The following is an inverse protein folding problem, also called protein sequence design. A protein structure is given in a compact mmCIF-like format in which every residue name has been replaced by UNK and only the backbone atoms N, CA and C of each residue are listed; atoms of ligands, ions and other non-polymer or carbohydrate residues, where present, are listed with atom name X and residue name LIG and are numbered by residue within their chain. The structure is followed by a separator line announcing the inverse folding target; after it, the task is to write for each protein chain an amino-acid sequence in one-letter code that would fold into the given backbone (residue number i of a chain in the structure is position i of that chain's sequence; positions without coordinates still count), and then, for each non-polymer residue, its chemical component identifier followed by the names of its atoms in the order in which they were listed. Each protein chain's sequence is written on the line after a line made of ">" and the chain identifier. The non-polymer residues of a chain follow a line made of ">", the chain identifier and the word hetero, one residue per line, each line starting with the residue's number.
data_IF_591259658616
#
_entry.id   IF_591259658616
#
_cell.length_a   1.000
_cell.length_b   1.000
_cell.length_c   1.000
_cell.angle_alpha   90.00
_cell.angle_beta   90.00
_cell.angle_gamma   90.00
#
_symmetry.space_group_name_H-M   'P 1'
#
loop_
_entity.id
_entity.type
_entity.pdbx_description
1 polymer ?
#
# COMPACT_ATOMS: atom_id res chain seq x y z
N UNK A 1 8.48 73.01 -31.70
CA UNK A 1 7.81 72.11 -32.08
C UNK A 1 8.95 70.85 -32.29
N UNK A 2 8.16 69.81 -31.42
CA UNK A 2 7.92 68.63 -31.77
C UNK A 2 8.30 68.02 -33.36
N UNK A 3 8.51 66.95 -32.96
CA UNK A 3 8.31 65.79 -33.56
C UNK A 3 8.86 64.52 -33.10
N UNK A 4 8.53 63.53 -32.67
CA UNK A 4 8.75 62.32 -31.80
C UNK A 4 9.13 61.08 -32.95
N UNK A 5 10.24 60.71 -32.75
CA UNK A 5 10.27 58.93 -33.70
C UNK A 5 10.84 57.86 -32.79
N UNK A 6 9.88 57.41 -32.74
CA UNK A 6 9.24 55.81 -32.12
C UNK A 6 10.11 55.07 -32.20
N UNK A 7 11.15 54.16 -31.64
CA UNK A 7 11.64 52.86 -32.15
C UNK A 7 10.65 52.15 -31.42
N UNK A 8 10.29 51.27 -32.14
CA UNK A 8 9.65 49.57 -32.11
C UNK A 8 10.64 48.63 -31.34
N UNK A 9 11.42 48.47 -30.19
CA UNK A 9 11.47 47.02 -29.68
C UNK A 9 10.47 46.18 -29.76
N UNK A 10 10.46 45.06 -30.84
CA UNK A 10 10.11 43.76 -30.90
C UNK A 10 11.54 43.19 -30.30
N UNK A 11 11.58 42.37 -29.21
CA UNK A 11 10.71 41.43 -28.80
C UNK A 11 11.95 40.06 -28.54
N UNK A 12 12.54 39.91 -27.46
CA UNK A 12 13.05 38.08 -27.30
C UNK A 12 12.57 38.02 -25.41
N UNK A 13 11.84 38.14 -24.81
CA UNK A 13 11.64 37.39 -23.97
C UNK A 13 11.78 35.69 -23.76
N UNK A 14 12.83 35.49 -23.25
CA UNK A 14 13.28 33.97 -23.74
C UNK A 14 12.85 33.56 -21.73
N UNK A 15 11.36 33.60 -21.95
CA UNK A 15 11.01 32.84 -21.32
C UNK A 15 11.26 30.93 -20.86
N UNK A 16 12.46 31.06 -20.39
CA UNK A 16 12.86 29.60 -20.02
C UNK A 16 11.56 28.99 -19.08
N UNK A 17 11.03 28.25 -19.24
CA UNK A 17 9.70 27.87 -18.39
C UNK A 17 10.60 26.68 -17.86
N UNK A 18 10.85 26.69 -16.73
CA UNK A 18 11.24 26.30 -15.28
C UNK A 18 10.05 25.85 -14.98
N UNK A 19 9.18 24.73 -15.13
CA UNK A 19 8.44 24.26 -14.42
C UNK A 19 9.09 23.10 -13.22
N UNK A 20 8.90 24.09 -12.68
CA UNK A 20 9.02 22.98 -11.25
C UNK A 20 9.13 21.71 -11.39
N UNK A 21 9.91 20.46 -11.24
CA UNK A 21 9.51 19.12 -11.01
C UNK A 21 9.13 19.32 -9.57
N UNK A 22 7.66 18.68 -9.65
CA UNK A 22 7.29 17.86 -8.83
C UNK A 22 8.45 17.21 -7.94
N UNK A 23 8.69 17.32 -7.01
CA UNK A 23 10.04 16.28 -6.94
C UNK A 23 8.82 14.61 -6.12
N UNK A 24 8.44 13.83 -7.08
CA UNK A 24 7.49 12.91 -6.21
C UNK A 24 7.96 12.44 -5.08
N UNK A 25 7.19 11.91 -4.11
CA UNK A 25 8.24 11.86 -3.14
C UNK A 25 8.51 10.20 -3.08
N UNK A 26 9.49 9.87 -2.36
CA UNK A 26 10.24 8.12 -2.74
C UNK A 26 9.35 7.55 -2.23
N UNK A 27 9.34 6.67 -3.12
CA UNK A 27 8.51 5.01 -3.37
C UNK A 27 8.67 4.76 -1.90
N UNK A 28 8.02 4.71 -1.26
CA UNK A 28 8.18 3.72 0.50
C UNK A 28 8.62 2.33 -0.15
N UNK A 29 8.80 1.59 0.79
CA UNK A 29 9.62 0.39 0.75
C UNK A 29 9.07 -0.62 0.53
N UNK A 30 7.80 -0.37 0.91
CA UNK A 30 6.61 -1.25 0.59
C UNK A 30 6.27 -1.72 -0.56
N UNK A 31 6.12 -0.65 -1.41
CA UNK A 31 5.27 -0.25 -2.64
C UNK A 31 5.16 -1.14 -4.07
N UNK A 32 6.31 -2.31 -3.85
CA UNK A 32 6.11 -3.37 -4.50
C UNK A 32 4.96 -4.45 -3.94
N UNK A 33 4.27 -4.50 -3.02
CA UNK A 33 3.35 -5.14 -2.01
C UNK A 33 2.11 -4.53 -2.60
N UNK A 34 2.06 -3.36 -3.10
CA UNK A 34 0.56 -2.66 -3.27
C UNK A 34 -0.10 -3.42 -3.86
N UNK A 35 -1.37 -3.46 -3.73
CA UNK A 35 -2.36 -4.09 -4.35
C UNK A 35 -3.65 -5.02 -3.85
N UNK A 36 -4.70 -5.77 -4.41
CA UNK A 36 -5.11 -7.11 -4.02
C UNK A 36 -4.24 -8.21 -3.89
N UNK A 37 -4.76 -8.97 -2.73
CA UNK A 37 -4.03 -10.60 -2.64
C UNK A 37 -4.89 -11.58 -2.43
N UNK A 38 -5.01 -12.86 -2.75
CA UNK A 38 -6.23 -13.91 -2.38
C UNK A 38 -5.19 -15.38 -1.99
N UNK A 39 -6.27 -16.19 -1.00
CA UNK A 39 -5.43 -17.06 -0.72
C UNK A 39 -5.39 -17.19 0.86
N UNK A 40 -4.06 -17.50 1.33
CA UNK A 40 -3.70 -16.90 2.54
C UNK A 40 -4.20 -18.19 3.26
N UNK A 41 -5.82 -18.30 3.87
CA UNK A 41 -6.29 -19.47 3.96
C UNK A 41 -6.71 -20.46 3.66
N UNK A 42 -6.98 -20.42 2.67
CA UNK A 42 -6.59 -21.35 1.31
C UNK A 42 -5.81 -20.94 0.31
N UNK A 43 -5.11 -22.07 0.13
CA UNK A 43 -4.55 -21.57 -1.32
C UNK A 43 -5.75 -21.00 -2.74
N UNK A 44 -4.74 -19.81 -3.00
CA UNK A 44 -5.45 -19.31 -4.09
C UNK A 44 -6.08 -19.89 -5.61
N UNK A 45 -7.41 -19.97 -5.74
CA UNK A 45 -8.09 -21.18 -6.44
C UNK A 45 -7.88 -20.19 -8.17
N UNK A 46 -8.10 -18.86 -7.88
CA UNK A 46 -8.77 -18.18 -9.14
C UNK A 46 -7.77 -16.50 -8.78
N UNK A 47 -6.95 -16.15 -9.54
CA UNK A 47 -6.10 -14.92 -9.65
C UNK A 47 -6.65 -13.80 -10.27
N UNK A 48 -7.63 -13.87 -11.17
CA UNK A 48 -7.94 -13.29 -12.78
C UNK A 48 -9.50 -12.50 -12.16
N UNK A 49 -9.40 -11.82 -13.07
CA UNK A 49 -10.68 -10.59 -13.22
C UNK A 49 -11.36 -10.17 -11.79
N UNK A 50 -12.60 -9.95 -12.02
CA UNK A 50 -12.97 -9.24 -10.72
C UNK A 50 -13.71 -10.14 -9.86
N UNK A 51 -13.54 -10.70 -9.71
CA UNK A 51 -13.62 -11.74 -8.72
C UNK A 51 -13.05 -11.75 -7.88
N UNK A 52 -11.43 -11.56 -8.04
CA UNK A 52 -10.47 -11.74 -7.03
C UNK A 52 -10.01 -10.20 -6.51
N UNK A 53 -10.40 -9.37 -7.57
CA UNK A 53 -10.13 -8.43 -6.78
C UNK A 53 -11.75 -7.32 -6.11
N UNK A 54 -12.48 -8.07 -6.24
CA UNK A 54 -13.77 -7.41 -5.64
C UNK A 54 -13.93 -8.04 -4.32
N UNK A 55 -12.94 -9.66 -4.02
CA UNK A 55 -13.28 -9.80 -2.66
C UNK A 55 -11.76 -10.46 -2.26
N UNK A 56 -10.24 -9.70 -1.89
CA UNK A 56 -9.21 -10.29 -1.88
C UNK A 56 -9.42 -10.77 -0.31
N UNK A 57 -8.43 -11.67 0.56
CA UNK A 57 -8.03 -11.77 1.22
C UNK A 57 -7.23 -10.70 2.41
N UNK A 58 -6.16 -9.88 1.29
CA UNK A 58 -5.33 -8.91 2.01
C UNK A 58 -5.39 -8.16 0.44
N UNK A 59 -5.10 -6.77 1.70
CA UNK A 59 -4.65 -5.62 0.47
C UNK A 59 -3.52 -4.51 1.09
N UNK A 60 -3.07 -4.32 0.38
CA UNK A 60 -1.72 -3.26 0.62
C UNK A 60 -1.89 -2.20 -0.17
N UNK A 61 -1.85 -1.09 0.58
CA UNK A 61 -2.04 0.33 0.42
C UNK A 61 -0.67 0.83 0.55
N UNK A 62 -0.14 2.21 0.46
CA UNK A 62 0.74 3.18 0.96
C UNK A 62 0.71 3.27 2.44
N UNK A 63 -0.77 3.45 3.10
CA UNK A 63 -0.62 3.86 4.31
C UNK A 63 -1.36 2.56 5.72
N UNK A 64 -2.30 1.57 4.99
CA UNK A 64 -2.59 1.13 5.30
C UNK A 64 -2.92 -0.52 4.84
N UNK A 65 -3.27 -1.76 5.69
CA UNK A 65 -2.91 -3.03 5.42
C UNK A 65 -4.09 -3.67 5.87
N UNK A 66 -5.16 -3.70 5.14
CA UNK A 66 -6.34 -4.54 5.36
C UNK A 66 -6.40 -5.85 5.12
N UNK A 67 -7.02 -6.68 5.72
CA UNK A 67 -7.23 -8.23 5.95
C UNK A 67 -9.23 -8.62 6.21
N UNK A 68 -9.36 -9.35 5.36
CA UNK A 68 -10.55 -10.09 5.53
C UNK A 68 -10.41 -11.50 6.50
N UNK A 69 -10.88 -11.64 7.56
CA UNK A 69 -10.82 -13.15 8.14
C UNK A 69 -12.26 -14.01 7.89
N UNK A 70 -12.54 -15.48 7.76
CA UNK A 70 -13.76 -15.95 7.18
C UNK A 70 -14.91 -15.54 8.31
N UNK A 71 -14.16 -15.78 9.59
CA UNK A 71 -14.91 -15.50 10.74
C UNK A 71 -15.30 -13.67 11.06
N UNK A 72 -14.76 -12.86 10.26
CA UNK A 72 -15.17 -11.50 10.24
C UNK A 72 -15.81 -10.74 9.57
N UNK A 73 -16.85 -10.14 9.64
CA UNK A 73 -18.15 -9.53 8.70
C UNK A 73 -17.26 -8.11 7.88
N UNK A 74 -16.30 -7.30 8.79
CA UNK A 74 -15.38 -6.52 8.28
C UNK A 74 -14.35 -6.86 8.11
N UNK A 75 -13.47 -6.24 6.50
CA UNK A 75 -12.14 -5.95 6.62
C UNK A 75 -11.53 -5.26 8.04
N UNK A 76 -10.49 -6.21 8.66
CA UNK A 76 -9.52 -5.66 9.86
C UNK A 76 -8.84 -4.53 9.01
N UNK A 77 -8.22 -3.70 9.43
CA UNK A 77 -7.92 -2.05 8.75
C UNK A 77 -6.74 -1.70 9.80
N UNK A 78 -5.36 -1.92 9.23
CA UNK A 78 -4.34 -1.60 10.00
C UNK A 78 -3.48 -0.36 9.30
N UNK A 79 -2.93 0.76 9.96
CA UNK A 79 -2.19 1.66 9.76
C UNK A 79 -0.55 0.95 9.73
N UNK A 80 0.10 1.37 8.26
CA UNK A 80 1.51 1.35 8.38
C UNK A 80 2.07 2.70 9.17
N UNK A 81 2.82 2.28 10.18
CA UNK A 81 3.56 2.77 10.93
C UNK A 81 4.96 3.40 10.49
N UNK A 82 5.62 1.79 9.90
CA UNK A 82 7.06 1.98 9.38
C UNK A 82 7.17 0.98 8.81
N UNK A 83 8.24 1.29 7.49
CA UNK A 83 8.03 -0.18 6.65
C UNK A 83 9.59 -0.24 6.35
N UNK A 84 9.86 -1.76 6.40
CA UNK A 84 11.52 -1.90 6.56
C UNK A 84 11.86 -2.66 5.36
N UNK A 85 12.65 -2.86 4.15
CA UNK A 85 13.25 -3.70 3.17
C UNK A 85 13.79 -4.69 4.18
N UNK A 86 13.44 -5.95 3.90
CA UNK A 86 14.33 -7.08 4.57
C UNK A 86 14.89 -7.83 2.75
N UNK A 87 15.97 -8.69 2.95
CA UNK A 87 16.51 -9.45 1.79
C UNK A 87 15.84 -10.07 1.09
N UNK A 88 14.64 -10.75 2.14
CA UNK A 88 13.26 -11.54 1.36
C UNK A 88 12.42 -11.07 1.55
N UNK A 89 12.05 -9.85 1.75
CA UNK A 89 10.70 -8.95 2.05
C UNK A 89 10.63 -8.00 2.48
N UNK A 90 10.02 -7.74 3.52
CA UNK A 90 9.36 -6.29 4.65
C UNK A 90 9.20 -7.00 5.52
N UNK A 91 9.66 -5.94 6.39
CA UNK A 91 8.99 -5.75 7.77
C UNK A 91 8.41 -4.77 7.93
N UNK A 92 6.66 -4.72 8.44
CA UNK A 92 6.02 -3.14 8.25
C UNK A 92 5.76 -3.66 10.09
N UNK A 93 5.46 -2.50 10.99
CA UNK A 93 5.16 -1.62 11.51
C UNK A 93 3.48 -1.44 11.55
N UNK A 94 2.91 -2.17 12.25
CA UNK A 94 1.06 -1.62 12.11
C UNK A 94 0.83 -0.93 13.41
N UNK A 95 0.09 -0.03 13.50
CA UNK A 95 -0.87 0.35 14.56
C UNK A 95 -2.45 0.56 14.30
N UNK A 96 -3.12 -0.08 15.52
CA UNK A 96 -4.59 0.36 15.17
C UNK A 96 -5.53 1.32 14.33
N UNK A 97 -5.99 1.34 13.43
CA UNK A 97 -7.46 2.20 13.32
C UNK A 97 -7.95 2.53 14.66
N UNK A 98 -8.18 3.37 15.23
CA UNK A 98 -9.49 3.82 15.88
C UNK A 98 -10.47 4.32 15.24
N UNK A 99 -11.79 3.67 15.20
CA UNK A 99 -12.87 4.68 14.24
C UNK A 99 -13.13 5.65 15.19
N UNK A 100 -13.44 6.70 14.72
CA UNK A 100 -14.13 8.22 15.43
C UNK A 100 -15.43 8.11 16.15
N UNK A 101 -15.11 7.97 17.65
CA UNK A 101 -16.16 7.52 18.55
C UNK A 101 -15.81 6.20 19.28
N UNK A 102 -15.24 5.10 18.78
CA UNK A 102 -15.19 4.19 19.28
C UNK A 102 -14.05 4.52 20.84
N UNK A 103 -14.70 3.86 21.67
CA UNK A 103 -13.98 4.15 23.25
C UNK A 103 -13.37 2.95 23.27
N UNK A 104 -13.58 1.84 22.90
CA UNK A 104 -13.12 0.53 23.19
C UNK A 104 -12.69 -0.29 21.36
N UNK A 105 -11.66 -0.50 21.66
CA UNK A 105 -11.46 -0.84 20.21
C UNK A 105 -10.75 -2.37 21.27
N UNK A 106 -10.98 -3.50 20.91
CA UNK A 106 -10.82 -5.09 21.47
C UNK A 106 -9.07 -5.11 21.66
N UNK A 107 -7.97 -5.19 22.72
CA UNK A 107 -6.86 -5.42 22.57
C UNK A 107 -6.91 -6.56 21.55
N UNK A 108 -5.88 -6.57 20.74
CA UNK A 108 -5.60 -8.49 19.79
C UNK A 108 -5.68 -8.95 18.80
N UNK A 109 -6.67 -7.10 17.74
CA UNK A 109 -7.41 -7.64 16.67
C UNK A 109 -6.51 -7.07 15.66
N UNK A 110 -5.18 -7.70 15.32
CA UNK A 110 -4.29 -7.46 15.00
C UNK A 110 -3.24 -8.43 13.75
N UNK A 111 -2.84 -8.34 12.86
CA UNK A 111 -2.29 -9.36 11.77
C UNK A 111 -1.39 -10.55 12.41
N UNK A 112 -0.84 -10.32 13.64
CA UNK A 112 -0.90 -11.59 14.75
C UNK A 112 0.48 -12.46 14.09
N UNK A 113 1.14 -12.18 13.18
CA UNK A 113 2.39 -13.11 12.87
C UNK A 113 3.58 -12.87 13.83
N UNK A 114 3.87 -13.63 14.00
CA UNK A 114 5.12 -13.87 15.61
C UNK A 114 4.73 -13.59 16.45
N UNK A 115 3.25 -13.35 17.24
CA UNK A 115 2.43 -13.47 18.14
C UNK A 115 2.63 -11.80 18.39
N UNK A 116 3.12 -11.19 17.47
CA UNK A 116 2.90 -9.29 17.84
C UNK A 116 1.91 -8.96 16.93
N UNK A 117 0.70 -8.35 17.16
CA UNK A 117 -0.65 -7.86 16.58
C UNK A 117 -0.01 -6.50 15.35
N UNK A 118 0.91 -5.86 16.27
CA UNK A 118 1.60 -5.04 15.44
C UNK A 118 3.03 -4.91 14.54
N UNK A 119 3.38 -6.12 14.26
CA UNK A 119 4.02 -6.73 13.13
C UNK A 119 3.80 -7.48 12.18
N UNK A 120 4.51 -7.27 10.78
CA UNK A 120 3.51 -8.13 10.30
C UNK A 120 4.87 -8.55 9.11
N UNK A 121 5.74 -9.25 8.91
CA UNK A 121 6.66 -9.59 8.20
C UNK A 121 6.20 -10.49 6.90
N UNK A 122 6.46 -9.94 5.67
CA UNK A 122 6.30 -10.43 4.64
C UNK A 122 6.99 -10.70 3.45
N UNK A 123 7.18 -12.22 3.47
CA UNK A 123 8.41 -12.23 2.25
C UNK A 123 8.18 -12.78 0.80
N UNK A 124 8.23 -12.57 -0.07
CA UNK A 124 8.33 -12.86 -1.66
C UNK A 124 8.61 -13.93 -1.89
N UNK A 125 7.95 -14.90 -2.43
CA UNK A 125 8.33 -16.40 -2.77
C UNK A 125 8.39 -16.28 -4.47
N UNK A 126 7.61 -15.59 -5.12
CA UNK A 126 8.07 -15.82 -6.42
C UNK A 126 7.08 -14.09 -7.35
N UNK A 127 7.35 -14.27 -8.18
CA UNK A 127 6.01 -12.94 -9.18
C UNK A 127 4.71 -12.95 -8.50
N UNK A 128 4.10 -11.97 -7.85
CA UNK A 128 2.64 -11.67 -7.11
C UNK A 128 2.85 -13.19 -6.56
N UNK A 129 3.58 -13.35 -5.86
CA UNK A 129 3.33 -14.69 -4.50
C UNK A 129 3.86 -13.77 -3.45
N UNK A 130 3.54 -13.80 -2.27
CA UNK A 130 4.03 -13.48 -1.06
C UNK A 130 3.43 -14.34 0.54
N UNK A 131 4.33 -14.70 1.38
CA UNK A 131 3.74 -15.22 2.23
C UNK A 131 4.13 -14.72 3.96
N UNK A 132 2.69 -14.63 5.12
CA UNK A 132 3.21 -14.46 5.97
C UNK A 132 3.33 -15.49 7.02
N UNK A 133 4.97 -15.04 7.06
CA UNK A 133 5.97 -16.46 7.76
C UNK A 133 4.94 -16.44 9.62
N UNK A 134 4.77 -17.87 9.70
CA UNK A 134 4.33 -17.94 11.27
C UNK A 134 2.67 -17.07 11.49
N UNK A 135 2.19 -16.92 10.24
CA UNK A 135 0.97 -16.36 10.43
C UNK A 135 -0.33 -17.51 11.07
N UNK A 136 -0.86 -17.85 12.06
CA UNK A 136 -1.81 -19.08 12.25
C UNK A 136 -2.87 -18.08 11.21
N UNK A 137 -3.09 -17.51 10.91
CA UNK A 137 -4.03 -16.84 10.48
C UNK A 137 -4.06 -16.50 8.79
N UNK A 138 -2.98 -16.59 8.19
CA UNK A 138 -2.42 -17.22 6.50
C UNK A 138 -1.28 -18.23 6.80
N UNK A 139 -2.22 -19.51 6.45
CA UNK A 139 -1.07 -20.48 6.30
C UNK A 139 -0.55 -20.82 5.15
N UNK A 140 -1.33 -20.74 4.45
CA UNK A 140 -0.93 -20.69 2.48
C UNK A 140 -0.39 -19.54 1.68
N UNK A 141 -0.07 -19.11 1.01
CA UNK A 141 0.52 -18.20 0.13
C UNK A 141 -0.23 -17.54 -0.14
N UNK A 142 -0.42 -16.17 -0.41
CA UNK A 142 -1.04 -14.89 -0.90
C UNK A 142 -0.64 -14.74 -2.23
N UNK A 143 -1.74 -14.77 -3.54
CA UNK A 143 -1.71 -14.54 -5.11
C UNK A 143 -2.00 -13.28 -5.65
N UNK A 144 -0.74 -12.32 -6.59
CA UNK A 144 -1.61 -11.01 -6.19
C UNK A 144 -3.19 -11.39 -7.62
N UNK A 145 -3.62 -10.48 -7.22
CA UNK A 145 -5.15 -10.23 -8.09
C UNK A 145 -4.64 -9.47 -9.23
N UNK A 146 -5.43 -10.19 -10.70
CA UNK A 146 -4.60 -9.48 -12.08
C UNK A 146 -6.00 -9.01 -12.68
N UNK A 147 -6.20 -8.40 -13.19
CA UNK A 147 -7.05 -8.14 -14.13
C UNK A 147 -7.35 -8.51 -15.44
#
# INVERSE_FOLDING_TARGET
>A
MRIAAAILGAGLVLGLGLTPSEAQSPEPPHAWAFGSWTGGYFPAADTQGPRCTGQPSVIITRDVVMRSNPLDVPYRQRMIETATAQPNGLLIRLTPVTPPGARNVPPGVGFGCDGDPNLLRIERRGDGEIVFPNCAEFPAPLKRCTN
#
